data_IF_088308339201
#
_entry.id   IF_088308339201
#
_cell.length_a   1.000
_cell.length_b   1.000
_cell.length_c   1.000
_cell.angle_alpha   90.00
_cell.angle_beta   90.00
_cell.angle_gamma   90.00
#
_symmetry.space_group_name_H-M   'P 1'
#
loop_
_entity.id
_entity.type
_entity.pdbx_description
1 polymer ?
#
# COMPACT_ATOMS: atom_id res chain seq x y z
N UNK A 1 -15.17 -6.12 -19.88
CA UNK A 1 -14.80 -7.09 -20.56
C UNK A 1 -15.25 -7.57 -21.33
N UNK A 2 -14.37 -7.24 -22.58
CA UNK A 2 -15.61 -8.05 -23.76
C UNK A 2 -14.77 -9.41 -24.50
N UNK A 3 -15.62 -10.58 -23.83
CA UNK A 3 -15.13 -11.79 -24.72
C UNK A 3 -15.25 -11.51 -26.18
N UNK A 4 -14.84 -11.68 -26.84
CA UNK A 4 -14.84 -11.55 -28.70
C UNK A 4 -14.84 -13.00 -29.30
N UNK A 5 -16.26 -12.92 -29.80
CA UNK A 5 -16.57 -14.69 -30.50
C UNK A 5 -16.27 -14.75 -31.41
N UNK A 6 -15.28 -14.10 -32.19
CA UNK A 6 -14.91 -14.10 -33.78
C UNK A 6 -14.22 -15.15 -33.75
N UNK A 7 -14.87 -15.60 -34.95
CA UNK A 7 -14.29 -16.81 -35.31
C UNK A 7 -14.84 -18.15 -34.21
N UNK A 8 -15.52 -17.93 -33.26
CA UNK A 8 -15.71 -18.97 -32.67
C UNK A 8 -17.24 -18.85 -32.38
N UNK A 9 -17.87 -18.89 -33.26
CA UNK A 9 -19.44 -18.90 -33.35
C UNK A 9 -20.03 -20.75 -32.73
N UNK A 10 -20.35 -20.85 -32.08
CA UNK A 10 -21.29 -22.31 -31.60
C UNK A 10 -20.08 -22.99 -30.38
N UNK A 11 -18.87 -22.25 -30.25
CA UNK A 11 -18.06 -22.38 -29.00
C UNK A 11 -18.27 -22.57 -28.04
N UNK A 12 -17.64 -23.13 -27.03
CA UNK A 12 -16.95 -22.72 -25.54
C UNK A 12 -15.65 -22.29 -25.39
N UNK A 13 -15.43 -20.93 -25.13
CA UNK A 13 -13.96 -20.54 -24.57
C UNK A 13 -14.12 -20.73 -23.14
N UNK A 14 -12.70 -21.06 -22.19
CA UNK A 14 -12.57 -21.22 -21.12
C UNK A 14 -12.51 -19.54 -20.53
N UNK A 15 -13.30 -19.27 -19.56
CA UNK A 15 -13.28 -17.89 -19.04
C UNK A 15 -11.69 -17.66 -18.15
N UNK A 16 -11.35 -16.81 -18.80
CA UNK A 16 -10.09 -16.12 -18.50
C UNK A 16 -9.80 -15.83 -17.05
N UNK A 17 -10.62 -15.36 -16.21
CA UNK A 17 -10.87 -15.19 -14.71
C UNK A 17 -10.73 -16.53 -13.95
N UNK A 18 -11.30 -17.36 -14.61
CA UNK A 18 -11.87 -18.85 -13.23
C UNK A 18 -11.55 -19.84 -14.52
N UNK A 19 -10.78 -21.13 -13.32
CA UNK A 19 -10.61 -22.50 -14.02
C UNK A 19 -12.52 -23.20 -14.41
N UNK A 20 -13.36 -22.25 -12.98
CA UNK A 20 -14.50 -23.15 -13.27
C UNK A 20 -15.34 -22.25 -14.35
N UNK A 21 -14.82 -21.37 -14.87
CA UNK A 21 -15.97 -20.36 -15.69
C UNK A 21 -15.81 -20.80 -17.00
N UNK A 22 -17.01 -20.45 -17.91
CA UNK A 22 -17.06 -20.42 -19.28
C UNK A 22 -17.39 -19.52 -20.50
N UNK A 23 -17.25 -19.47 -21.20
CA UNK A 23 -18.04 -18.45 -22.40
C UNK A 23 -19.24 -18.90 -23.67
N UNK A 24 -20.50 -19.61 -23.70
CA UNK A 24 -20.77 -19.79 -24.84
C UNK A 24 -21.13 -18.48 -25.94
N UNK A 25 -20.17 -18.51 -26.75
CA UNK A 25 -20.43 -17.86 -28.16
C UNK A 25 -21.65 -18.32 -29.16
N UNK A 26 -22.86 -17.38 -28.67
CA UNK A 26 -23.64 -17.97 -29.56
C UNK A 26 -23.69 -17.56 -31.10
N UNK A 27 -23.45 -16.34 -31.02
CA UNK A 27 -22.62 -15.57 -32.35
C UNK A 27 -21.76 -14.33 -32.06
N UNK A 28 -20.68 -14.25 -33.24
CA UNK A 28 -19.98 -13.12 -33.14
C UNK A 28 -19.46 -12.52 -31.97
N UNK A 29 -20.43 -11.82 -31.71
CA UNK A 29 -20.84 -10.34 -30.14
C UNK A 29 -21.57 -11.05 -29.16
N UNK A 30 -21.95 -11.88 -29.15
CA UNK A 30 -22.64 -12.93 -28.15
C UNK A 30 -22.20 -13.71 -27.18
N UNK A 31 -21.29 -13.14 -26.31
CA UNK A 31 -20.40 -14.20 -24.99
C UNK A 31 -21.61 -14.29 -23.92
N UNK A 32 -22.31 -15.62 -24.00
CA UNK A 32 -23.00 -16.60 -22.60
C UNK A 32 -22.07 -16.90 -21.59
N UNK A 33 -22.22 -16.29 -20.32
CA UNK A 33 -21.13 -16.99 -19.12
C UNK A 33 -21.70 -18.19 -18.74
N UNK A 34 -21.26 -18.71 -18.04
CA UNK A 34 -21.60 -20.34 -17.77
C UNK A 34 -20.43 -20.88 -16.74
N UNK A 35 -20.82 -21.62 -15.88
CA UNK A 35 -20.37 -22.33 -14.65
C UNK A 35 -20.08 -23.69 -14.85
N UNK A 36 -19.01 -24.43 -14.38
CA UNK A 36 -18.87 -25.62 -13.92
C UNK A 36 -19.28 -26.04 -12.47
N UNK A 37 -20.17 -27.59 -12.41
CA UNK A 37 -19.90 -27.87 -11.20
C UNK A 37 -19.03 -28.01 -10.59
N UNK A 38 -19.86 -27.85 -8.96
CA UNK A 38 -18.31 -27.61 -8.38
C UNK A 38 -17.57 -29.23 -8.31
N UNK A 39 -16.17 -28.20 -7.94
CA UNK A 39 -14.93 -29.53 -8.02
C UNK A 39 -14.39 -29.74 -9.19
N UNK A 40 -15.10 -29.33 -10.79
CA UNK A 40 -14.85 -29.41 -11.90
C UNK A 40 -14.12 -27.91 -12.55
N UNK A 41 -13.01 -28.05 -13.41
CA UNK A 41 -12.81 -27.02 -14.40
C UNK A 41 -12.98 -27.66 -15.59
N UNK A 42 -13.75 -26.35 -16.30
CA UNK A 42 -13.36 -26.19 -18.20
C UNK A 42 -12.17 -26.33 -19.08
N UNK A 43 -12.70 -27.43 -19.53
CA UNK A 43 -11.78 -27.60 -20.30
C UNK A 43 -12.21 -27.07 -22.04
N UNK A 44 -11.54 -26.15 -22.39
CA UNK A 44 -11.56 -25.77 -24.02
C UNK A 44 -11.25 -27.02 -25.06
N UNK A 45 -10.61 -27.05 -25.15
CA UNK A 45 -10.24 -28.60 -25.85
C UNK A 45 -11.20 -29.59 -25.74
N UNK A 46 -11.91 -29.99 -24.82
CA UNK A 46 -12.89 -31.53 -24.68
C UNK A 46 -14.51 -30.69 -24.92
N UNK A 47 -14.81 -29.25 -24.36
CA UNK A 47 -16.24 -28.55 -24.69
C UNK A 47 -16.66 -29.04 -23.34
N UNK A 48 -15.83 -29.74 -22.34
CA UNK A 48 -16.51 -29.82 -21.19
C UNK A 48 -16.13 -29.79 -19.66
N UNK A 49 -16.48 -29.87 -18.44
CA UNK A 49 -15.86 -29.35 -17.33
C UNK A 49 -15.32 -31.01 -16.99
N UNK A 50 -14.09 -30.82 -16.73
CA UNK A 50 -13.34 -32.18 -16.72
C UNK A 50 -12.89 -31.85 -14.59
N UNK A 51 -12.43 -32.96 -14.53
CA UNK A 51 -12.54 -33.30 -12.91
C UNK A 51 -11.24 -32.32 -12.61
N UNK A 52 -10.81 -31.57 -11.57
CA UNK A 52 -9.87 -30.76 -11.29
C UNK A 52 -8.35 -31.31 -11.05
N UNK A 53 -8.19 -32.80 -11.27
CA UNK A 53 -7.16 -33.71 -11.41
C UNK A 53 -6.81 -34.29 -12.94
N UNK A 54 -7.60 -33.80 -13.85
CA UNK A 54 -7.55 -34.55 -15.02
C UNK A 54 -7.09 -32.61 -15.92
N UNK A 55 -7.38 -31.62 -15.12
CA UNK A 55 -6.80 -30.42 -15.76
C UNK A 55 -5.76 -29.85 -15.63
N UNK A 56 -5.13 -29.37 -16.35
CA UNK A 56 -3.96 -28.46 -16.62
C UNK A 56 -4.14 -27.04 -16.30
N UNK A 57 -5.42 -27.02 -15.86
CA UNK A 57 -5.58 -25.14 -15.15
C UNK A 57 -5.39 -25.76 -13.88
N UNK A 58 -3.93 -25.00 -13.71
CA UNK A 58 -3.59 -24.75 -12.30
C UNK A 58 -3.82 -22.92 -12.64
N UNK A 59 -4.40 -22.64 -11.66
CA UNK A 59 -4.75 -21.21 -11.11
C UNK A 59 -3.32 -20.21 -11.10
N UNK A 60 -2.46 -20.70 -11.55
CA UNK A 60 -1.04 -20.48 -11.20
C UNK A 60 -0.74 -19.03 -11.87
N UNK A 61 -1.39 -18.14 -12.90
CA UNK A 61 -1.21 -16.81 -13.55
C UNK A 61 -2.57 -16.35 -13.67
N UNK A 62 -3.42 -15.51 -13.17
CA UNK A 62 -3.90 -14.27 -13.27
C UNK A 62 -3.36 -13.66 -14.29
N UNK A 63 -3.66 -14.16 -15.30
CA UNK A 63 -2.66 -12.97 -16.60
C UNK A 63 -3.67 -12.19 -16.38
N UNK A 64 -3.45 -10.68 -15.64
CA UNK A 64 -4.06 -9.68 -15.48
C UNK A 64 -4.39 -8.70 -16.57
N UNK A 65 -3.21 -9.09 -17.77
CA UNK A 65 -3.20 -8.32 -19.28
C UNK A 65 -4.54 -9.33 -19.73
N UNK A 66 -4.99 -10.10 -19.77
CA UNK A 66 -6.09 -10.53 -20.37
C UNK A 66 -7.79 -9.98 -19.95
N UNK A 67 -7.62 -9.19 -18.93
CA UNK A 67 -8.62 -8.39 -18.67
C UNK A 67 -8.73 -6.74 -18.22
N UNK A 68 -7.07 -6.60 -17.63
CA UNK A 68 -7.02 -4.75 -18.00
C UNK A 68 -6.01 -4.54 -19.38
N UNK A 69 -6.44 -3.49 -19.64
CA UNK A 69 -6.45 -2.89 -21.30
C UNK A 69 -4.71 -2.21 -20.64
N UNK A 70 -4.16 -2.79 -22.11
CA UNK A 70 -2.40 -2.24 -22.32
C UNK A 70 -2.54 -0.76 -22.06
N UNK A 71 -1.10 -0.34 -20.90
CA UNK A 71 -1.21 0.66 -20.57
C UNK A 71 -1.60 1.26 -19.65
N UNK A 72 -2.87 0.66 -18.51
CA UNK A 72 -3.56 1.02 -17.60
C UNK A 72 -2.77 0.59 -15.93
N UNK A 73 -2.19 1.28 -15.48
CA UNK A 73 -2.21 0.95 -14.26
C UNK A 73 -2.73 0.27 -12.90
N UNK A 74 -2.42 -0.62 -12.05
CA UNK A 74 -3.40 -0.73 -11.41
C UNK A 74 -2.72 -1.45 -9.91
N UNK A 75 -3.43 -1.78 -9.06
CA UNK A 75 -2.80 -1.53 -7.84
C UNK A 75 -1.91 -2.74 -8.10
N UNK A 76 -0.55 -3.16 -7.09
CA UNK A 76 0.11 -4.23 -6.38
C UNK A 76 0.23 -4.10 -5.09
N UNK A 77 -0.53 -5.27 -4.18
CA UNK A 77 -0.94 -5.91 -3.04
C UNK A 77 0.51 -6.26 -2.71
N UNK A 78 1.28 -5.96 -2.98
CA UNK A 78 2.87 -6.04 -2.71
C UNK A 78 3.17 -5.43 -1.49
N UNK A 79 2.64 -4.18 -1.90
CA UNK A 79 2.81 -2.57 -1.30
C UNK A 79 2.46 -1.86 -2.03
N UNK A 80 2.02 -0.34 -1.25
CA UNK A 80 1.65 0.76 -1.75
C UNK A 80 2.38 1.55 -2.62
N UNK A 81 3.92 1.06 -2.73
CA UNK A 81 4.63 2.19 -3.98
C UNK A 81 4.61 1.30 -5.15
N UNK A 82 3.93 -0.21 -4.92
CA UNK A 82 3.91 -0.67 -6.64
C UNK A 82 2.81 -0.78 -6.96
N UNK A 83 2.97 -0.77 -8.65
CA UNK A 83 1.85 -1.17 -9.07
C UNK A 83 2.33 -1.45 -10.68
N UNK A 84 0.94 -2.91 -10.92
CA UNK A 84 1.04 -3.06 -12.08
C UNK A 84 0.77 -2.56 -13.22
N UNK A 85 1.16 -2.67 -14.65
CA UNK A 85 0.71 -2.38 -15.80
C UNK A 85 0.91 -3.57 -16.96
N UNK A 86 -0.15 -3.45 -17.90
CA UNK A 86 0.22 -4.47 -19.03
C UNK A 86 0.94 -3.40 -20.10
N UNK A 87 1.99 -4.18 -20.76
CA UNK A 87 2.56 -3.80 -22.06
C UNK A 87 2.77 -5.28 -22.90
N UNK A 88 1.89 -4.84 -23.90
CA UNK A 88 1.79 -5.73 -25.12
C UNK A 88 1.24 -6.72 -24.77
N UNK A 89 0.29 -7.20 -23.46
CA UNK A 89 -0.24 -8.34 -23.26
C UNK A 89 0.75 -9.14 -21.93
N UNK A 90 1.74 -8.17 -21.56
CA UNK A 90 2.90 -9.01 -19.96
C UNK A 90 2.48 -8.29 -19.86
N UNK A 91 2.75 -8.96 -17.89
CA UNK A 91 2.61 -7.85 -16.86
C UNK A 91 3.92 -7.58 -16.88
N UNK A 92 3.78 -6.01 -16.35
CA UNK A 92 5.06 -5.84 -15.49
C UNK A 92 5.12 -4.44 -14.22
N UNK A 93 5.50 -4.61 -13.65
CA UNK A 93 5.94 -4.68 -11.81
C UNK A 93 6.29 -3.21 -12.05
N UNK A 94 5.72 -1.97 -11.56
CA UNK A 94 6.82 -0.42 -11.35
C UNK A 94 6.71 -0.34 -9.92
N UNK A 95 7.27 0.81 -9.78
CA UNK A 95 7.54 1.41 -8.60
C UNK A 95 7.07 2.72 -8.42
N UNK A 96 6.72 3.10 -7.71
CA UNK A 96 6.54 4.58 -7.63
C UNK A 96 8.14 4.63 -6.44
N UNK A 97 8.92 6.07 -6.91
CA UNK A 97 10.17 5.89 -5.96
C UNK A 97 10.07 6.17 -4.65
N UNK A 98 9.37 7.35 -4.41
CA UNK A 98 9.21 8.23 -3.17
C UNK A 98 7.77 8.29 -2.57
N UNK A 99 6.72 8.30 -3.51
CA UNK A 99 5.59 8.08 -3.34
C UNK A 99 4.82 6.88 -3.28
N UNK A 100 3.67 6.75 -3.36
CA UNK A 100 2.63 5.96 -3.16
C UNK A 100 1.83 5.72 -4.71
N UNK A 101 1.33 4.82 -4.65
CA UNK A 101 0.59 4.32 -5.99
C UNK A 101 -1.05 4.90 -5.64
N UNK A 102 -2.13 5.53 -6.40
CA UNK A 102 -3.30 5.82 -6.02
C UNK A 102 -3.96 5.14 -7.08
N UNK A 103 -4.84 3.88 -6.92
CA UNK A 103 -5.48 2.98 -7.61
C UNK A 103 -6.61 4.30 -8.58
N UNK A 104 -7.25 5.15 -7.53
CA UNK A 104 -8.27 5.86 -8.16
C UNK A 104 -7.99 7.05 -9.25
N UNK A 105 -6.59 7.33 -9.14
CA UNK A 105 -6.33 8.48 -9.88
C UNK A 105 -5.14 7.84 -10.98
N UNK A 106 -4.53 6.42 -11.04
CA UNK A 106 -3.20 5.59 -11.66
C UNK A 106 -2.52 6.51 -11.20
N UNK A 107 -2.16 7.53 -10.93
CA UNK A 107 -0.88 8.09 -10.34
C UNK A 107 -0.05 8.19 -8.78
N UNK A 108 1.50 8.35 -9.14
CA UNK A 108 2.38 8.18 -7.18
C UNK A 108 1.64 9.80 -7.07
N UNK A 109 0.94 9.08 -5.68
CA UNK A 109 0.94 10.70 -5.00
C UNK A 109 1.99 10.35 -3.64
N UNK A 110 1.85 11.96 -2.75
CA UNK A 110 2.26 11.70 -1.73
C UNK A 110 1.96 10.45 -0.32
N UNK A 111 2.65 9.86 -0.12
CA UNK A 111 2.20 8.48 0.44
C UNK A 111 1.24 8.78 1.56
N UNK A 112 1.20 10.21 2.31
CA UNK A 112 -0.39 11.06 3.46
C UNK A 112 -1.53 10.86 2.58
N UNK A 113 -1.78 10.59 1.07
CA UNK A 113 -2.56 10.74 0.49
C UNK A 113 -3.52 9.44 0.17
N UNK A 114 -2.42 8.22 0.54
CA UNK A 114 -3.08 6.59 0.09
C UNK A 114 -3.43 5.82 1.31
N UNK A 115 -4.27 5.33 1.57
CA UNK A 115 -4.49 4.60 3.10
C UNK A 115 -3.44 3.41 2.74
N UNK A 116 -2.84 3.17 3.44
CA UNK A 116 -2.01 1.62 3.27
C UNK A 116 -2.05 0.72 3.55
N UNK A 117 -2.42 -0.35 3.68
CA UNK A 117 -2.65 -1.66 4.21
C UNK A 117 -1.22 -2.18 4.50
N UNK A 118 -0.72 -2.30 2.92
CA UNK A 118 1.03 -3.06 2.68
C UNK A 118 2.54 -2.17 2.67
N UNK A 119 2.97 -1.32 3.72
CA UNK A 119 3.30 -0.59 4.02
C UNK A 119 4.73 -1.04 3.38
N UNK A 120 5.46 -0.90 2.29
CA UNK A 120 6.47 -1.33 2.06
C UNK A 120 7.88 -1.48 2.77
N UNK A 121 8.32 -2.75 3.04
CA UNK A 121 9.66 -3.03 3.49
C UNK A 121 11.19 -2.41 3.16
N UNK A 122 11.52 -1.33 3.84
CA UNK A 122 12.66 -0.77 3.67
C UNK A 122 13.83 -1.30 3.60
N UNK A 123 14.92 -1.27 2.66
CA UNK A 123 15.86 -1.94 2.29
C UNK A 123 16.87 -2.15 4.02
N UNK A 124 17.17 -3.66 4.33
CA UNK A 124 17.95 -3.51 5.79
C UNK A 124 16.96 -3.07 7.31
N UNK A 125 15.49 -3.04 6.86
CA UNK A 125 14.63 -2.18 7.98
C UNK A 125 15.10 -3.33 9.02
N UNK A 126 15.12 -4.99 9.10
CA UNK A 126 15.51 -5.48 10.11
C UNK A 126 17.46 -5.91 10.30
N UNK A 127 18.14 -4.97 9.88
CA UNK A 127 19.68 -5.34 9.75
C UNK A 127 20.08 -5.92 8.99
N UNK A 128 21.43 -5.54 8.23
CA UNK A 128 22.14 -6.39 7.53
C UNK A 128 22.47 -7.63 8.02
N UNK A 129 22.73 -8.96 6.82
CA UNK A 129 22.93 -10.00 7.13
C UNK A 129 24.08 -10.39 7.98
N UNK A 130 24.97 -9.16 8.15
CA UNK A 130 26.49 -9.21 9.24
C UNK A 130 25.87 -8.21 10.55
N UNK A 131 24.24 -8.02 11.02
CA UNK A 131 24.23 -7.62 12.00
C UNK A 131 22.44 -7.22 12.39
N UNK A 132 22.22 -8.65 11.74
CA UNK A 132 20.57 -8.72 12.28
C UNK A 132 20.08 -7.95 13.56
N UNK A 133 18.49 -7.20 13.27
CA UNK A 133 17.98 -6.98 14.50
C UNK A 133 17.29 -8.10 15.07
N UNK A 134 17.38 -8.36 16.26
CA UNK A 134 16.44 -9.20 17.38
C UNK A 134 15.91 -8.84 17.96
N UNK A 135 14.44 -9.01 18.01
CA UNK A 135 13.16 -8.48 19.20
C UNK A 135 13.62 -7.05 19.04
N UNK A 136 13.29 -6.35 17.76
CA UNK A 136 13.74 -4.69 17.96
C UNK A 136 12.92 -3.90 16.93
N UNK A 137 12.05 -2.61 17.29
CA UNK A 137 11.00 -1.92 16.86
C UNK A 137 11.93 -1.06 15.72
N UNK A 138 11.63 -0.91 15.24
CA UNK A 138 11.88 -0.05 13.84
C UNK A 138 11.09 1.12 13.36
N UNK A 139 11.26 1.84 12.66
CA UNK A 139 10.20 3.32 11.35
C UNK A 139 10.12 2.39 10.51
N UNK A 140 8.69 2.73 9.88
CA UNK A 140 8.37 2.27 9.13
C UNK A 140 8.83 3.38 7.60
N UNK A 141 9.75 3.81 7.84
CA UNK A 141 9.85 5.13 6.55
C UNK A 141 9.37 5.55 6.16
N UNK A 142 7.69 5.66 6.30
CA UNK A 142 6.45 6.00 5.81
C UNK A 142 5.99 6.96 6.21
N UNK A 143 5.41 6.63 7.88
CA UNK A 143 4.34 7.65 8.49
C UNK A 143 5.22 7.88 9.72
N UNK A 144 4.70 8.65 10.55
CA UNK A 144 5.20 8.93 12.05
C UNK A 144 5.17 8.06 12.91
N UNK A 145 3.64 7.32 13.00
CA UNK A 145 3.35 5.96 13.72
C UNK A 145 3.90 5.08 13.26
N UNK A 146 3.93 4.21 12.20
CA UNK A 146 3.95 2.99 11.82
C UNK A 146 5.60 2.73 12.11
N UNK A 147 5.78 1.30 12.60
CA UNK A 147 6.58 0.52 12.66
C UNK A 147 6.60 -0.49 12.46
N UNK A 148 7.71 -1.62 11.94
CA UNK A 148 7.96 -2.89 12.13
C UNK A 148 8.86 -3.60 13.38
N UNK A 149 7.81 -4.47 13.68
CA UNK A 149 8.93 -5.35 14.81
C UNK A 149 9.44 -6.42 14.29
N UNK A 150 10.73 -6.70 14.29
CA UNK A 150 12.21 -7.57 13.69
C UNK A 150 11.67 -8.60 14.90
N UNK A 151 11.68 -9.74 14.29
CA UNK A 151 11.54 -10.70 15.69
C UNK A 151 13.04 -11.70 15.33
N UNK A 152 13.83 -12.37 16.30
CA UNK A 152 14.88 -13.08 16.46
C UNK A 152 14.56 -14.35 15.10
N UNK A 153 15.47 -14.17 14.49
CA UNK A 153 15.33 -15.92 13.48
C UNK A 153 16.37 -16.59 14.11
N UNK A 154 15.94 -17.91 13.74
CA UNK A 154 17.10 -19.26 14.22
C UNK A 154 17.91 -19.21 13.67
N UNK A 155 17.67 -19.39 12.19
CA UNK A 155 19.35 -18.97 11.59
C UNK A 155 20.27 -17.57 11.71
N UNK A 156 19.83 -16.61 12.52
CA UNK A 156 20.37 -15.57 12.79
C UNK A 156 20.67 -14.58 11.45
N UNK A 157 19.23 -14.82 10.47
CA UNK A 157 19.26 -13.93 9.53
C UNK A 157 18.67 -12.65 9.77
N UNK A 158 18.26 -11.98 9.33
CA UNK A 158 17.41 -10.27 9.73
C UNK A 158 16.07 -11.78 9.50
N UNK A 159 15.17 -10.79 10.26
CA UNK A 159 13.99 -10.72 9.83
C UNK A 159 12.88 -10.13 8.53
N UNK A 160 13.07 -11.41 7.39
CA UNK A 160 12.57 -10.85 6.47
C UNK A 160 11.20 -10.88 5.96
N UNK A 161 10.17 -11.31 6.80
CA UNK A 161 9.03 -10.34 6.92
C UNK A 161 8.62 -9.82 8.22
N UNK A 162 8.74 -8.65 8.69
CA UNK A 162 8.88 -8.09 9.96
C UNK A 162 7.34 -7.87 9.94
N UNK A 163 6.71 -7.73 11.45
CA UNK A 163 5.16 -7.67 11.33
C UNK A 163 5.55 -5.91 11.32
N UNK A 164 4.02 -5.26 10.46
CA UNK A 164 4.13 -3.71 10.85
C UNK A 164 2.80 -3.89 11.75
N UNK A 165 2.74 -2.12 12.54
CA UNK A 165 2.17 -2.11 13.68
C UNK A 165 2.34 -1.04 13.44
N UNK A 166 0.94 -0.13 14.17
CA UNK A 166 1.03 1.18 14.28
C UNK A 166 0.38 1.72 15.97
N UNK A 167 1.11 2.97 16.42
CA UNK A 167 0.90 3.50 16.77
C UNK A 167 -0.75 3.99 17.44
N UNK A 168 -1.23 3.61 18.43
CA UNK A 168 -2.55 4.22 18.87
C UNK A 168 -2.65 5.33 18.37
N UNK A 169 -3.79 6.37 18.26
CA UNK A 169 -4.29 7.32 17.70
C UNK A 169 -3.47 8.69 18.68
N UNK A 170 -3.39 9.95 18.36
CA UNK A 170 -2.32 11.06 18.75
C UNK A 170 -1.09 10.36 19.68
N UNK A 171 -0.03 9.40 18.86
CA UNK A 171 1.10 9.05 19.05
C UNK A 171 1.95 9.19 18.31
N UNK A 172 3.09 8.85 18.35
CA UNK A 172 3.90 8.74 17.26
C UNK A 172 5.35 7.97 17.77
N UNK A 173 5.64 6.96 16.65
CA UNK A 173 6.46 6.34 17.11
C UNK A 173 8.38 6.76 17.04
N UNK A 174 8.21 6.41 18.45
CA UNK A 174 10.18 6.84 18.85
C UNK A 174 10.82 5.72 18.61
N UNK A 175 11.73 5.26 17.64
CA UNK A 175 13.11 4.18 17.17
C UNK A 175 13.58 4.60 18.54
N UNK A 176 14.18 5.53 18.66
CA UNK A 176 15.32 5.69 20.03
C UNK A 176 14.74 4.92 21.11
N UNK A 177 13.70 5.16 21.58
CA UNK A 177 12.93 4.33 22.91
C UNK A 177 12.01 3.24 22.75
N UNK A 178 11.74 3.40 21.37
CA UNK A 178 10.81 2.38 20.68
C UNK A 178 9.86 2.11 21.76
N UNK A 179 9.28 3.20 21.63
CA UNK A 179 7.60 3.58 22.09
C UNK A 179 6.82 4.25 21.41
N UNK A 180 5.69 4.53 21.41
CA UNK A 180 4.63 4.96 21.15
C UNK A 180 4.44 6.28 22.20
N UNK A 181 4.83 7.47 22.01
CA UNK A 181 5.01 8.88 22.79
C UNK A 181 4.36 10.10 21.79
N UNK A 182 4.65 11.15 22.78
CA UNK A 182 3.39 12.54 22.33
C UNK A 182 4.50 13.26 20.71
N UNK A 183 3.36 13.33 20.08
CA UNK A 183 4.04 13.50 18.68
C UNK A 183 5.05 14.96 19.05
N UNK A 184 4.63 15.79 19.71
CA UNK A 184 6.07 16.92 19.53
C UNK A 184 7.29 16.68 19.87
N UNK A 185 6.96 15.23 21.01
CA UNK A 185 8.42 14.91 21.36
C UNK A 185 9.12 13.47 20.24
N UNK A 186 8.90 13.34 18.82
CA UNK A 186 9.23 12.42 18.64
C UNK A 186 9.51 13.69 16.71
N UNK A 187 10.56 13.37 16.08
CA UNK A 187 11.42 13.68 15.18
C UNK A 187 11.02 13.59 14.18
N UNK A 188 10.17 13.64 13.07
CA UNK A 188 9.90 12.64 12.50
C UNK A 188 9.84 13.84 10.60
N UNK A 189 9.69 13.40 9.53
CA UNK A 189 9.84 13.82 8.30
C UNK A 189 8.86 13.57 7.26
N UNK A 190 8.00 12.88 7.79
CA UNK A 190 6.71 12.65 7.26
C UNK A 190 5.29 13.23 7.96
N UNK A 191 4.62 13.33 7.24
CA UNK A 191 3.39 13.77 7.20
C UNK A 191 2.70 13.86 8.91
N UNK A 192 2.59 14.86 9.94
CA UNK A 192 2.49 14.78 10.95
C UNK A 192 0.86 14.89 11.32
N UNK A 193 -0.07 15.27 10.63
CA UNK A 193 -1.52 14.88 10.62
C UNK A 193 -1.71 13.35 10.65
N UNK A 194 -0.85 12.43 9.86
CA UNK A 194 -1.45 11.28 10.23
C UNK A 194 -1.95 10.82 11.32
N UNK A 195 -2.98 10.12 12.08
CA UNK A 195 -4.02 9.62 12.99
C UNK A 195 -3.17 10.81 14.15
N UNK A 196 -3.98 11.67 13.78
CA UNK A 196 -3.69 12.82 14.58
C UNK A 196 -5.20 13.44 14.49
N UNK A 197 -5.74 13.82 16.00
CA UNK A 197 -7.44 14.03 16.05
C UNK A 197 -7.23 15.84 15.91
N UNK A 198 -6.39 16.69 16.35
CA UNK A 198 -6.23 17.62 16.40
C UNK A 198 -6.20 18.40 14.89
N UNK A 199 -6.94 19.40 14.81
CA UNK A 199 -7.00 20.01 12.99
C UNK A 199 -6.14 21.36 13.07
N UNK A 200 -4.88 21.32 13.68
CA UNK A 200 -3.75 21.93 14.20
C UNK A 200 -2.65 21.40 14.72
N UNK A 201 -1.60 21.20 13.91
CA UNK A 201 -0.56 20.26 14.59
C UNK A 201 1.10 21.00 14.96
N UNK A 202 1.90 20.90 15.35
CA UNK A 202 3.34 21.38 15.50
C UNK A 202 3.89 21.11 14.33
N UNK A 203 4.72 21.92 13.27
CA UNK A 203 5.01 21.73 12.06
C UNK A 203 6.55 21.07 12.22
N UNK A 204 7.11 20.43 11.50
CA UNK A 204 8.44 19.98 11.81
C UNK A 204 9.72 21.13 11.85
N UNK A 205 9.08 22.34 10.81
CA UNK A 205 9.82 23.09 10.40
C UNK A 205 10.60 23.86 11.96
N UNK A 206 12.36 23.94 11.77
CA UNK A 206 12.98 24.62 12.65
C UNK A 206 12.12 25.89 13.21
N UNK A 207 12.21 25.35 14.22
CA UNK A 207 12.14 26.55 15.46
C UNK A 207 10.57 27.31 15.55
N UNK A 208 9.76 26.14 15.96
CA UNK A 208 8.94 25.61 16.61
C UNK A 208 7.63 26.61 16.36
N UNK A 209 7.68 27.21 15.22
CA UNK A 209 7.09 28.77 14.54
C UNK A 209 5.86 28.33 13.28
N UNK A 210 6.16 27.05 13.42
CA UNK A 210 4.91 26.73 11.89
C UNK A 210 3.91 25.67 12.50
N UNK A 211 2.96 25.38 11.87
CA UNK A 211 1.87 24.85 12.39
C UNK A 211 1.09 24.20 11.08
N UNK A 212 0.68 22.61 10.98
CA UNK A 212 0.26 22.19 10.12
C UNK A 212 -1.36 22.28 10.30
N UNK A 213 -2.21 22.99 9.26
CA UNK A 213 -3.23 22.35 9.12
C UNK A 213 -3.80 20.84 8.79
N UNK A 214 -4.99 20.33 9.30
CA UNK A 214 -4.60 18.82 9.28
C UNK A 214 -6.31 18.50 8.88
N UNK A 215 -6.65 18.10 7.89
CA UNK A 215 -8.12 17.57 7.38
C UNK A 215 -7.94 16.32 6.75
N UNK A 216 -8.51 15.13 7.39
CA UNK A 216 -8.85 13.73 7.05
C UNK A 216 -7.81 13.30 7.22
N UNK A 217 -6.44 13.50 8.56
CA UNK A 217 -5.23 12.90 8.71
C UNK A 217 -4.26 13.17 7.56
N UNK A 218 -4.85 14.53 6.89
CA UNK A 218 -3.90 14.69 5.87
C UNK A 218 -3.33 16.09 6.16
N UNK A 219 -2.00 16.69 6.05
CA UNK A 219 -1.85 18.15 5.74
C UNK A 219 -1.80 18.68 4.66
N UNK A 220 -2.87 20.28 5.11
CA UNK A 220 -3.62 20.56 4.03
C UNK A 220 -2.83 22.00 3.79
N UNK A 221 -2.06 22.41 4.56
CA UNK A 221 -1.34 23.59 4.31
C UNK A 221 -0.56 23.76 5.94
N UNK A 222 0.67 24.43 5.73
CA UNK A 222 1.88 24.77 6.80
C UNK A 222 1.46 26.47 6.93
N UNK A 223 1.48 26.93 8.02
CA UNK A 223 1.53 27.93 8.07
C UNK A 223 2.74 28.84 9.63
N UNK A 224 2.56 30.06 9.41
CA UNK A 224 3.63 30.06 10.12
C UNK A 224 2.94 31.26 11.21
N UNK A 225 3.02 31.02 12.22
CA UNK A 225 2.64 32.33 13.62
C UNK A 225 3.69 33.47 13.85
N UNK A 226 4.95 33.67 12.63
CA UNK A 226 5.63 34.70 12.68
C UNK A 226 6.28 35.29 13.78
N UNK A 227 6.43 35.88 14.26
CA UNK A 227 7.30 36.08 15.89
C UNK A 227 6.87 35.38 17.17
N UNK A 228 5.93 34.70 17.10
CA UNK A 228 5.25 33.79 17.81
C UNK A 228 5.54 32.20 17.65
N UNK A 229 5.38 31.61 18.67
CA UNK A 229 5.40 29.74 18.88
C UNK A 229 4.40 29.28 18.57
N UNK A 230 3.70 27.97 18.21
CA UNK A 230 3.18 27.62 17.92
C UNK A 230 2.91 26.52 19.26
N UNK A 231 1.70 26.38 20.18
CA UNK A 231 1.62 25.77 21.29
C UNK A 231 0.27 25.01 20.82
N UNK A 232 0.94 23.49 20.55
CA UNK A 232 0.07 22.10 20.29
C UNK A 232 -1.29 22.20 21.16
N UNK A 233 -0.95 21.67 22.34
CA UNK A 233 -1.84 21.55 23.20
C UNK A 233 -2.92 22.55 23.09
N UNK A 234 -2.62 23.91 22.71
CA UNK A 234 -3.93 25.04 23.01
C UNK A 234 -3.91 25.23 21.44
N UNK A 235 -3.48 24.50 20.17
CA UNK A 235 -4.13 24.64 18.89
C UNK A 235 -3.71 26.31 18.54
N UNK A 236 -2.45 26.82 18.94
CA UNK A 236 -2.66 28.64 18.79
C UNK A 236 -1.57 29.32 18.94
N UNK A 237 -1.11 29.84 18.53
CA UNK A 237 0.57 30.85 18.33
C UNK A 237 0.05 32.00 19.66
N UNK A 238 1.35 31.49 20.37
CA UNK A 238 1.50 32.08 21.49
C UNK A 238 3.11 32.99 21.97
N UNK A 239 3.29 33.48 22.68
CA UNK A 239 4.03 34.41 22.76
C UNK A 239 5.41 33.27 23.84
N UNK A 240 4.94 32.37 24.18
CA UNK A 240 5.82 31.58 24.99
C UNK A 240 6.72 30.29 23.97
N UNK A 241 7.73 30.53 24.12
CA UNK A 241 8.70 29.43 23.33
C UNK A 241 8.94 28.27 23.91
N UNK A 242 8.48 27.50 22.29
CA UNK A 242 8.16 26.36 22.44
C UNK A 242 9.27 25.66 22.24
N UNK A 243 9.57 24.26 23.05
CA UNK A 243 11.28 23.13 23.01
C UNK A 243 10.82 22.13 22.48
N UNK A 244 9.92 21.40 21.98
CA UNK A 244 9.47 20.84 21.09
C UNK A 244 10.46 19.64 20.35
N UNK A 245 10.87 18.54 20.32
CA UNK A 245 11.72 17.93 19.99
C UNK A 245 11.31 18.26 18.20
N UNK A 246 10.07 17.91 17.99
CA UNK A 246 9.12 17.77 16.34
C UNK A 246 10.12 18.87 15.87
N UNK A 247 10.28 20.10 16.20
CA UNK A 247 11.15 21.34 15.38
C UNK A 247 12.58 21.82 15.91
N UNK A 248 12.93 21.04 16.61
CA UNK A 248 14.26 21.02 17.16
C UNK A 248 15.41 20.69 16.00
N UNK A 249 16.80 21.53 15.87
CA UNK A 249 17.55 21.24 15.06
C UNK A 249 18.02 20.38 14.69
#
# INVERSE_FOLDING_TARGET
CWISCEDRTTQFLADPKSCYGYYYCADEDTPMYGTCPQDTHFNATTQMCSRQYESDCTTSTFEYCNIVKNSVNFDNLQGCNMYHVCEKGVLKDKTCSKTYYQASTGECVSKALVDCDAHPLPTDVCGKASKPYENKFVADEATCRGYFYCAKQKDGTPDANPQWNQCPQDKFFDATSQMCIAPTSVKCSYDRCDGRTASFVESATKGCRNYLSCSGGVTVAENSCGNYFFNEELGACTPSVQTYTACKS
#
